data_IF_128016741055
#
_entry.id   IF_128016741055
#
_cell.length_a   1.000
_cell.length_b   1.000
_cell.length_c   1.000
_cell.angle_alpha   90.00
_cell.angle_beta   90.00
_cell.angle_gamma   90.00
#
_symmetry.space_group_name_H-M   'P 1'
#
loop_
_entity.id
_entity.type
_entity.pdbx_description
1 polymer ?
#
# COMPACT_ATOMS: atom_id res chain seq x y z
N UNK A 1 29.50 18.40 -19.58
CA UNK A 1 28.48 16.54 -18.72
C UNK A 1 29.04 16.50 -17.73
N UNK A 2 28.83 16.70 -16.70
CA UNK A 2 29.17 15.90 -15.54
C UNK A 2 29.48 14.86 -15.04
N UNK A 3 30.43 14.31 -15.56
CA UNK A 3 30.73 12.63 -14.43
C UNK A 3 30.42 12.35 -13.71
N UNK A 4 28.83 12.26 -12.88
CA UNK A 4 29.04 12.05 -11.79
C UNK A 4 29.30 10.00 -11.29
N UNK A 5 30.15 10.43 -10.45
CA UNK A 5 30.94 9.27 -10.01
C UNK A 5 29.98 8.36 -9.22
N UNK A 6 30.24 6.81 -9.69
CA UNK A 6 29.12 5.76 -9.90
C UNK A 6 28.50 5.41 -8.53
N UNK A 7 29.13 6.28 -7.20
CA UNK A 7 28.40 6.20 -5.73
C UNK A 7 27.52 7.51 -5.68
N UNK A 8 27.43 8.27 -6.43
CA UNK A 8 26.57 9.74 -6.30
C UNK A 8 25.53 9.25 -7.36
N UNK A 9 25.71 8.77 -8.34
CA UNK A 9 24.32 8.11 -9.23
C UNK A 9 23.70 7.01 -8.61
N UNK A 10 24.23 6.32 -7.40
CA UNK A 10 23.84 4.90 -6.77
C UNK A 10 22.92 5.67 -5.28
N UNK A 11 23.82 6.80 -4.92
CA UNK A 11 22.76 7.42 -3.71
C UNK A 11 21.48 8.09 -4.14
N UNK A 12 21.63 8.66 -5.34
CA UNK A 12 20.19 9.55 -6.02
C UNK A 12 19.44 8.79 -6.67
N UNK A 13 19.21 7.43 -6.85
CA UNK A 13 18.57 6.00 -7.31
C UNK A 13 17.47 5.81 -6.28
N UNK A 14 18.65 5.37 -5.19
CA UNK A 14 17.78 5.12 -3.95
C UNK A 14 17.03 5.86 -3.34
N UNK A 15 17.43 7.46 -3.37
CA UNK A 15 16.38 8.43 -2.78
C UNK A 15 14.88 8.41 -3.75
N UNK A 16 15.53 8.23 -4.95
CA UNK A 16 14.26 8.41 -6.17
C UNK A 16 13.40 7.20 -5.74
N UNK A 17 13.44 6.61 -5.38
CA UNK A 17 13.20 4.77 -5.36
C UNK A 17 12.54 4.90 -3.86
N UNK A 18 12.83 5.33 -2.96
CA UNK A 18 12.34 5.22 -1.17
C UNK A 18 11.12 6.49 -2.15
N UNK A 19 11.58 7.71 -2.17
CA UNK A 19 10.27 8.70 -2.34
C UNK A 19 9.15 8.05 -3.00
N UNK A 20 9.35 7.15 -4.25
CA UNK A 20 8.67 6.58 -4.82
C UNK A 20 7.72 5.85 -4.54
N UNK A 21 8.31 5.04 -3.37
CA UNK A 21 7.85 3.93 -2.81
C UNK A 21 6.94 4.27 -1.60
N UNK A 22 7.22 5.38 -0.83
CA UNK A 22 6.70 5.91 -0.08
C UNK A 22 5.56 6.50 -0.45
N UNK A 23 5.33 7.60 -1.41
CA UNK A 23 4.54 7.90 -2.33
C UNK A 23 3.34 6.50 -2.78
N UNK A 24 3.41 6.15 -3.38
CA UNK A 24 2.44 4.82 -3.56
C UNK A 24 1.89 4.11 -2.47
N UNK A 25 2.71 3.67 -1.51
CA UNK A 25 2.47 3.32 -0.09
C UNK A 25 0.91 4.30 0.02
N UNK A 26 1.72 5.72 0.54
CA UNK A 26 0.47 6.38 1.52
C UNK A 26 -0.66 6.76 0.29
N UNK A 27 -0.65 6.54 -1.14
CA UNK A 27 -2.07 6.55 -2.01
C UNK A 27 -2.66 5.31 -2.14
N UNK A 28 -2.23 4.17 -1.98
CA UNK A 28 -2.99 2.94 -1.66
C UNK A 28 -3.23 2.74 -0.44
N UNK A 29 -2.73 3.16 0.43
CA UNK A 29 -3.44 2.96 2.27
C UNK A 29 -4.31 3.75 2.60
N UNK A 30 -4.16 5.22 1.51
CA UNK A 30 -5.85 6.54 1.70
C UNK A 30 -6.61 5.63 0.89
N UNK A 31 -6.63 5.05 -0.22
CA UNK A 31 -7.09 4.21 -1.06
C UNK A 31 -8.17 3.06 -0.44
N UNK A 32 -7.40 2.78 0.34
CA UNK A 32 -7.90 1.53 1.14
C UNK A 32 -8.64 2.25 2.09
N UNK A 33 -8.50 3.25 2.74
CA UNK A 33 -8.88 3.75 3.94
C UNK A 33 -10.25 4.45 3.24
N UNK A 34 -10.41 4.95 2.25
CA UNK A 34 -11.91 6.10 1.83
C UNK A 34 -12.70 4.60 1.26
N UNK A 35 -12.36 3.48 0.92
CA UNK A 35 -13.32 2.36 0.72
C UNK A 35 -13.95 1.80 1.95
N UNK A 36 -12.82 1.69 2.88
CA UNK A 36 -13.17 1.19 4.71
C UNK A 36 -14.30 1.90 4.87
N UNK A 37 -14.26 3.28 5.00
CA UNK A 37 -14.87 4.82 5.14
C UNK A 37 -16.16 4.68 4.55
N UNK A 38 -16.38 4.40 3.17
CA UNK A 38 -17.37 4.11 2.74
C UNK A 38 -18.42 3.17 2.75
N UNK A 39 -17.79 2.19 3.04
CA UNK A 39 -18.56 0.36 3.63
C UNK A 39 -19.37 1.05 4.66
N UNK A 40 -18.96 2.32 5.64
CA UNK A 40 -19.44 2.60 6.77
C UNK A 40 -20.81 3.34 6.42
N UNK A 41 -21.00 3.64 5.75
CA UNK A 41 -22.47 4.43 5.34
C UNK A 41 -22.07 6.23 5.86
N UNK A 42 -20.69 6.39 5.60
CA UNK A 42 -20.44 8.00 5.92
C UNK A 42 -20.48 8.61 7.83
N UNK A 43 -20.64 7.44 8.43
CA UNK A 43 -20.41 7.67 9.92
C UNK A 43 -19.65 8.54 10.05
N UNK A 44 -19.76 9.37 10.92
CA UNK A 44 -18.49 11.04 10.98
C UNK A 44 -17.60 10.59 11.88
N UNK A 45 -18.30 9.53 13.03
CA UNK A 45 -17.24 9.02 13.82
C UNK A 45 -16.23 8.34 13.47
N UNK A 46 -16.28 7.25 12.37
CA UNK A 46 -15.23 6.50 11.77
C UNK A 46 -14.27 7.19 10.68
N UNK A 47 -14.96 8.44 9.97
CA UNK A 47 -13.89 9.22 9.50
C UNK A 47 -12.90 10.17 10.28
N UNK A 48 -13.35 10.57 11.27
CA UNK A 48 -12.34 10.64 12.79
C UNK A 48 -11.47 9.66 13.06
N UNK A 49 -11.69 8.47 13.41
CA UNK A 49 -11.09 7.56 13.46
C UNK A 49 -9.79 6.70 12.55
N UNK A 50 -10.34 6.86 11.30
CA UNK A 50 -9.92 6.73 10.16
C UNK A 50 -8.73 7.85 9.87
N UNK A 51 -8.78 9.26 10.21
CA UNK A 51 -8.09 10.12 9.68
C UNK A 51 -7.15 10.60 10.54
N UNK A 52 -7.36 10.34 12.16
CA UNK A 52 -6.51 10.19 13.54
C UNK A 52 -5.62 8.97 12.75
N UNK A 53 -6.08 7.85 13.08
CA UNK A 53 -5.05 6.95 12.70
C UNK A 53 -3.90 6.72 11.83
N UNK A 54 -4.77 7.47 10.94
CA UNK A 54 -3.74 7.69 9.07
C UNK A 54 -2.95 8.79 9.95
N UNK A 55 -3.49 9.73 10.06
CA UNK A 55 -2.70 10.64 10.65
C UNK A 55 -1.20 10.45 11.92
N UNK A 56 -1.55 9.71 12.39
CA UNK A 56 -0.49 9.14 13.42
C UNK A 56 0.68 8.50 12.46
N UNK A 57 0.09 7.18 11.63
CA UNK A 57 0.62 6.22 10.97
C UNK A 57 1.83 7.12 10.02
N UNK A 58 1.51 7.83 9.26
CA UNK A 58 1.85 9.05 8.30
C UNK A 58 3.45 9.26 8.97
N UNK A 59 3.28 10.00 9.76
CA UNK A 59 4.23 11.57 10.66
C UNK A 59 5.27 9.79 10.80
N UNK A 60 5.06 8.88 11.87
CA UNK A 60 6.42 7.82 11.93
C UNK A 60 6.48 7.16 11.12
N UNK A 61 6.09 6.63 9.94
CA UNK A 61 6.48 6.00 8.64
C UNK A 61 7.38 6.87 8.16
N UNK A 62 6.98 8.19 7.71
CA UNK A 62 8.03 8.98 7.29
C UNK A 62 9.82 9.25 7.89
N UNK A 63 9.37 9.28 9.50
CA UNK A 63 10.65 9.53 10.05
C UNK A 63 11.53 8.47 9.76
N UNK A 64 10.64 6.82 10.51
CA UNK A 64 11.27 6.03 10.35
C UNK A 64 12.23 5.82 8.89
N UNK A 65 11.59 6.06 7.91
CA UNK A 65 11.39 5.97 5.89
C UNK A 65 13.15 6.82 6.01
N UNK A 66 12.73 8.00 6.38
CA UNK A 66 14.12 8.84 6.63
C UNK A 66 15.30 8.64 7.15
N UNK A 67 15.47 7.93 8.03
CA UNK A 67 16.30 7.29 9.37
C UNK A 67 16.80 6.41 8.41
N UNK A 68 15.92 5.38 8.11
CA UNK A 68 16.33 3.82 7.39
C UNK A 68 17.33 4.43 5.83
N UNK A 69 16.62 5.17 5.45
CA UNK A 69 17.21 5.83 4.24
C UNK A 69 18.64 6.38 3.83
N UNK A 70 18.87 7.08 5.38
CA UNK A 70 20.36 8.04 5.82
C UNK A 70 21.30 6.43 6.00
N UNK A 71 21.04 5.87 6.85
CA UNK A 71 21.51 4.37 7.28
C UNK A 71 21.69 3.77 5.89
N UNK A 72 20.84 3.44 5.46
CA UNK A 72 21.05 3.06 4.02
C UNK A 72 22.45 3.45 2.88
N UNK A 73 22.42 5.14 2.88
CA UNK A 73 23.13 5.71 2.09
C UNK A 73 24.65 5.31 2.42
N UNK A 74 24.78 5.10 3.69
CA UNK A 74 26.40 4.49 4.20
C UNK A 74 26.51 3.33 3.35
N UNK A 75 26.06 2.58 3.09
CA UNK A 75 26.28 1.24 2.78
C UNK A 75 25.80 0.52 1.64
N UNK A 76 25.98 1.77 0.42
CA UNK A 76 25.55 1.56 -0.90
C UNK A 76 26.93 1.12 -1.59
N UNK A 77 27.01 -0.11 -1.80
CA UNK A 77 28.16 -0.10 -3.12
C UNK A 77 27.66 -0.20 -4.84
N UNK A 78 28.54 0.04 -5.59
CA UNK A 78 28.02 -0.24 -7.00
C UNK A 78 28.93 -1.60 -7.21
N UNK A 79 28.19 -2.78 -7.37
CA UNK A 79 28.70 -4.01 -7.77
C UNK A 79 28.91 -4.26 -9.30
N UNK A 80 30.52 -4.05 -9.70
CA UNK A 80 30.88 -4.32 -11.13
C UNK A 80 30.74 -5.47 -11.29
N UNK A 81 30.48 -6.74 -11.18
CA UNK A 81 29.69 -7.75 -11.74
C UNK A 81 29.02 -7.65 -12.25
N UNK A 82 27.25 -7.12 -11.53
CA UNK A 82 26.40 -7.48 -11.90
C UNK A 82 25.88 -6.09 -12.50
N UNK A 83 26.60 -4.49 -12.34
CA UNK A 83 26.94 -3.09 -12.92
C UNK A 83 25.45 -2.54 -12.28
N UNK A 84 25.02 -2.99 -11.06
CA UNK A 84 24.04 -2.17 -10.28
C UNK A 84 24.64 -1.63 -9.22
N UNK A 85 23.52 -1.13 -8.15
CA UNK A 85 24.23 -0.56 -6.81
C UNK A 85 22.92 -1.52 -5.93
N UNK A 86 24.17 -1.81 -4.67
CA UNK A 86 23.62 -3.23 -3.87
C UNK A 86 23.62 -2.84 -2.39
N UNK A 87 22.77 -3.18 -1.85
CA UNK A 87 23.01 -3.12 -0.76
C UNK A 87 23.59 -3.84 0.36
N UNK A 88 25.01 -3.40 1.28
CA UNK A 88 25.68 -4.59 1.93
C UNK A 88 25.17 -4.80 2.70
N UNK A 89 24.31 -3.53 3.76
CA UNK A 89 23.80 -4.07 4.96
C UNK A 89 22.10 -3.93 5.16
N UNK A 90 21.33 -4.37 5.30
CA UNK A 90 20.28 -4.04 6.38
C UNK A 90 19.65 -3.22 7.20
N UNK A 91 18.55 -2.06 6.66
CA UNK A 91 18.68 -1.05 7.94
C UNK A 91 17.62 -1.59 9.08
N UNK A 92 18.15 -1.14 10.12
CA UNK A 92 17.37 -1.73 11.48
C UNK A 92 16.05 -0.65 11.22
N UNK A 93 16.07 -0.09 10.78
CA UNK A 93 14.59 0.47 11.01
C UNK A 93 13.34 0.46 9.86
N UNK A 94 13.97 -0.40 8.78
CA UNK A 94 13.30 -1.37 7.88
C UNK A 94 12.14 -1.60 8.51
N UNK A 95 12.01 -2.51 9.27
CA UNK A 95 11.18 -3.44 9.86
C UNK A 95 10.11 -2.84 10.59
N UNK A 96 10.38 -1.62 11.25
CA UNK A 96 9.35 -0.82 12.09
C UNK A 96 8.63 0.20 11.06
N UNK A 97 9.14 0.72 9.94
CA UNK A 97 8.35 1.65 9.05
C UNK A 97 7.22 -0.11 8.56
N UNK A 98 7.89 -1.09 8.15
CA UNK A 98 6.77 -2.07 7.30
C UNK A 98 5.60 -2.34 8.40
N UNK A 99 5.98 -2.72 9.55
CA UNK A 99 4.81 -2.50 10.95
C UNK A 99 3.93 -2.23 11.08
N UNK A 100 4.88 -0.36 10.84
CA UNK A 100 3.50 0.74 11.53
C UNK A 100 2.44 0.32 10.16
N UNK A 101 2.81 -0.16 8.77
CA UNK A 101 1.82 0.37 7.87
C UNK A 101 0.78 -1.21 8.06
N UNK A 102 1.55 -2.72 7.86
CA UNK A 102 1.11 -3.57 8.51
C UNK A 102 -0.29 -3.33 9.62
N UNK A 103 0.33 -2.89 10.64
CA UNK A 103 -0.68 -2.43 11.77
C UNK A 103 -1.87 -2.05 11.54
N UNK A 104 -1.56 -0.94 10.99
CA UNK A 104 -2.90 0.01 10.19
C UNK A 104 -3.69 -0.99 9.12
N UNK A 105 -2.74 -1.86 8.16
CA UNK A 105 -3.80 -2.33 7.47
C UNK A 105 -4.66 -3.42 8.53
N UNK A 106 -3.96 -3.87 9.15
CA UNK A 106 -4.35 -4.51 9.94
C UNK A 106 -5.45 -3.80 10.78
N UNK A 107 -5.81 -3.00 11.56
CA UNK A 107 -6.66 -2.43 11.75
C UNK A 107 -7.82 -2.20 11.00
N UNK A 108 -7.54 -1.69 9.78
CA UNK A 108 -8.51 -1.55 8.96
C UNK A 108 -9.56 -2.61 8.62
N UNK A 109 -8.92 -4.05 8.58
CA UNK A 109 -9.12 -5.30 8.50
C UNK A 109 -10.66 -5.69 9.39
N UNK A 110 -9.52 -5.10 10.73
CA UNK A 110 -10.95 -5.37 11.59
C UNK A 110 -12.49 -4.61 11.96
N UNK A 111 -11.85 -3.28 11.69
CA UNK A 111 -12.95 -2.36 11.26
C UNK A 111 -14.15 -3.24 10.33
N UNK A 112 -13.58 -3.42 8.98
CA UNK A 112 -14.19 -4.26 7.87
C UNK A 112 -14.75 -5.19 8.40
N UNK A 113 -14.09 -6.02 9.19
CA UNK A 113 -15.02 -7.39 10.05
C UNK A 113 -15.85 -6.99 10.50
N UNK A 114 -15.67 -5.97 11.52
CA UNK A 114 -16.88 -5.74 12.82
C UNK A 114 -17.95 -5.42 11.84
N UNK A 115 -17.85 -4.26 10.58
CA UNK A 115 -18.80 -4.15 9.72
C UNK A 115 -19.84 -5.07 9.16
N UNK A 116 -18.84 -6.11 8.70
CA UNK A 116 -19.56 -7.14 8.40
C UNK A 116 -20.12 -7.94 9.37
N UNK A 117 -20.31 -7.83 10.31
CA UNK A 117 -20.94 -8.78 11.37
C UNK A 117 -22.29 -7.95 12.04
N UNK A 118 -21.86 -6.27 11.82
CA UNK A 118 -22.90 -5.53 12.47
C UNK A 118 -23.92 -5.30 11.53
N UNK A 119 -23.59 -5.19 10.28
CA UNK A 119 -25.03 -5.12 9.16
C UNK A 119 -25.80 -6.33 8.97
N UNK A 120 -26.93 -6.58 9.44
CA UNK A 120 -27.54 -8.38 9.26
C UNK A 120 -28.13 -7.81 7.90
N UNK A 121 -27.31 -8.90 7.68
CA UNK A 121 -27.73 -9.00 5.92
C UNK A 121 -29.38 -9.39 4.83
N UNK A 122 -29.71 -7.63 4.87
CA UNK A 122 -31.04 -7.30 4.23
C UNK A 122 -31.01 -7.27 2.76
N UNK A 123 -30.97 -7.98 2.52
CA UNK A 123 -32.16 -8.68 0.84
C UNK A 123 -32.21 -7.71 -0.40
N UNK A 124 -31.35 -6.43 -0.32
CA UNK A 124 -31.38 -5.42 -1.51
C UNK A 124 -30.28 -5.41 -2.31
N UNK A 125 -29.17 -5.51 -1.55
CA UNK A 125 -27.62 -5.56 -2.46
C UNK A 125 -27.18 -6.50 -3.10
N UNK A 126 -27.67 -7.13 -3.53
CA UNK A 126 -26.93 -8.54 -4.34
C UNK A 126 -25.51 -7.95 -5.28
N UNK A 127 -25.78 -6.61 -5.92
CA UNK A 127 -24.75 -6.29 -6.85
C UNK A 127 -23.17 -5.45 -5.75
N UNK A 128 -24.07 -5.18 -4.70
CA UNK A 128 -22.79 -4.57 -3.59
C UNK A 128 -22.22 -5.75 -2.36
N UNK A 129 -22.90 -6.31 -2.64
CA UNK A 129 -22.69 -8.10 -1.51
C UNK A 129 -21.31 -8.55 -2.47
N UNK A 130 -21.67 -9.03 -4.02
CA UNK A 130 -20.80 -9.33 -5.18
C UNK A 130 -19.68 -7.99 -4.47
N UNK A 131 -19.45 -6.89 -4.67
CA UNK A 131 -18.74 -6.01 -4.69
C UNK A 131 -17.74 -5.91 -3.49
N UNK A 132 -18.46 -5.95 -2.24
CA UNK A 132 -17.92 -6.22 -0.89
C UNK A 132 -17.01 -7.46 -1.27
N UNK A 133 -17.41 -8.30 -1.45
CA UNK A 133 -16.98 -9.56 -1.25
C UNK A 133 -15.53 -9.79 -2.57
N UNK A 134 -15.72 -9.18 -3.36
CA UNK A 134 -14.35 -9.16 -4.44
C UNK A 134 -13.53 -8.06 -3.57
N UNK A 135 -13.80 -7.06 -3.50
CA UNK A 135 -13.19 -6.28 -2.81
C UNK A 135 -12.13 -6.36 -1.89
N UNK A 136 -13.05 -7.13 -0.42
CA UNK A 136 -12.53 -7.86 0.54
C UNK A 136 -11.35 -8.87 0.53
N UNK A 137 -11.62 -9.60 -1.01
CA UNK A 137 -10.47 -10.59 -1.46
C UNK A 137 -9.07 -9.86 -1.66
N UNK A 138 -9.05 -9.11 -2.54
CA UNK A 138 -8.26 -8.13 -3.06
C UNK A 138 -7.59 -7.35 -1.84
N UNK A 139 -7.99 -6.66 -0.97
CA UNK A 139 -7.78 -6.53 0.47
C UNK A 139 -7.20 -7.26 1.26
N UNK A 140 -7.44 -8.75 1.85
CA UNK A 140 -6.94 -9.90 2.21
C UNK A 140 -5.87 -10.10 1.29
N UNK A 141 -5.56 -9.96 0.01
CA UNK A 141 -4.39 -10.91 -0.74
C UNK A 141 -3.44 -9.37 -0.65
N UNK A 142 -3.88 -8.03 -0.63
CA UNK A 142 -2.33 -7.25 -0.38
C UNK A 142 -1.93 -7.19 0.96
N UNK A 143 -2.90 -7.36 2.19
CA UNK A 143 -2.43 -7.88 3.67
C UNK A 143 -1.59 -8.85 3.90
N UNK A 144 -1.88 -9.57 3.04
CA UNK A 144 -0.69 -11.24 3.06
C UNK A 144 0.35 -10.96 2.01
N UNK A 145 0.06 -10.24 1.43
CA UNK A 145 1.79 -9.70 0.58
C UNK A 145 2.72 -9.04 1.59
N UNK A 146 1.71 -8.08 1.90
CA UNK A 146 2.31 -6.73 3.12
C UNK A 146 2.80 -7.23 4.30
N UNK A 147 2.42 -8.47 4.79
CA UNK A 147 2.73 -9.47 5.80
C UNK A 147 3.86 -10.18 5.73
N UNK A 148 3.97 -11.09 4.59
CA UNK A 148 5.01 -11.40 4.15
C UNK A 148 6.24 -10.74 3.66
N UNK A 149 6.45 -9.26 3.43
CA UNK A 149 7.12 -8.31 3.34
C UNK A 149 7.57 -8.32 4.77
N UNK A 150 7.04 -7.86 5.59
CA UNK A 150 7.08 -7.99 6.75
C UNK A 150 7.98 -8.95 7.29
N UNK A 151 8.13 -10.13 7.42
CA UNK A 151 8.22 -11.42 7.76
C UNK A 151 9.75 -11.40 7.54
N UNK A 152 9.38 -11.44 5.65
CA UNK A 152 11.09 -11.18 5.10
C UNK A 152 11.95 -10.27 5.70
N UNK A 153 11.63 -9.25 6.12
CA UNK A 153 12.41 -7.89 6.18
C UNK A 153 12.93 -8.40 7.93
N UNK A 154 12.36 -9.03 8.67
CA UNK A 154 12.58 -9.58 9.94
C UNK A 154 13.43 -10.44 9.77
N UNK A 155 13.10 -11.56 9.05
CA UNK A 155 13.97 -13.07 9.00
C UNK A 155 14.91 -12.84 8.03
N UNK A 156 15.39 -12.07 7.00
CA UNK A 156 15.82 -12.34 5.64
C UNK A 156 17.26 -11.34 5.71
N UNK A 157 17.92 -11.63 4.92
CA UNK A 157 18.91 -10.67 4.57
C UNK A 157 18.84 -9.67 3.45
N UNK A 158 20.14 -9.17 3.84
CA UNK A 158 19.42 -7.82 2.92
C UNK A 158 19.53 -8.37 1.30
N UNK A 159 19.94 -8.97 0.84
CA UNK A 159 19.67 -9.49 -0.36
C UNK A 159 18.07 -9.70 -0.76
N UNK A 160 17.59 -10.88 -0.23
CA UNK A 160 16.25 -11.59 0.27
C UNK A 160 15.59 -10.14 0.30
N UNK A 161 15.51 -9.55 1.23
CA UNK A 161 14.93 -8.15 1.20
C UNK A 161 14.57 -7.40 -0.01
N UNK A 162 15.47 -7.27 -0.23
CA UNK A 162 15.69 -5.92 -1.86
C UNK A 162 14.83 -6.51 -2.61
N UNK A 163 15.29 -7.79 -3.11
CA UNK A 163 14.39 -8.77 -4.27
C UNK A 163 13.01 -9.00 -3.85
N UNK A 164 12.71 -9.22 -2.55
CA UNK A 164 11.52 -9.70 -2.07
C UNK A 164 10.75 -8.33 -2.10
N UNK A 165 11.10 -7.10 -1.80
CA UNK A 165 10.14 -5.82 -1.75
C UNK A 165 9.93 -5.59 -2.75
N UNK A 166 11.31 -5.39 -3.97
CA UNK A 166 10.89 -5.08 -5.56
C UNK A 166 9.57 -6.23 -5.99
N UNK A 167 9.82 -6.88 -5.87
CA UNK A 167 8.66 -8.42 -6.36
C UNK A 167 7.08 -8.09 -5.51
N UNK A 168 7.07 -7.71 -4.56
CA UNK A 168 5.96 -7.57 -3.92
C UNK A 168 5.41 -6.21 -4.15
N UNK A 169 7.00 -4.98 -4.44
CA UNK A 169 5.98 -3.60 -4.93
C UNK A 169 5.25 -4.13 -6.20
N UNK A 170 5.98 -4.43 -7.21
CA UNK A 170 5.51 -4.62 -8.48
C UNK A 170 3.78 -5.49 -8.33
N UNK A 171 3.84 -6.37 -8.00
CA UNK A 171 2.39 -6.87 -7.42
C UNK A 171 1.29 -6.59 -6.43
N UNK A 172 1.77 -5.51 -5.78
CA UNK A 172 1.06 -4.74 -4.43
C UNK A 172 0.47 -3.52 -5.98
N UNK A 173 1.35 -2.67 -7.05
CA UNK A 173 1.15 -2.14 -8.09
C UNK A 173 0.09 -2.50 -8.85
N UNK A 174 0.37 -3.46 -9.52
CA UNK A 174 -0.37 -4.35 -10.32
C UNK A 174 -1.99 -4.68 -9.48
N UNK A 175 -2.16 -4.87 -8.47
CA UNK A 175 -3.76 -5.29 -7.56
C UNK A 175 -3.79 -4.19 -7.09
N UNK A 176 -3.44 -2.97 -7.35
CA UNK A 176 -4.34 -1.57 -7.24
C UNK A 176 -4.57 -0.96 -8.56
N UNK A 177 -3.98 -1.11 -8.79
CA UNK A 177 -4.02 -0.72 -10.35
C UNK A 177 -5.67 -1.31 -11.07
N UNK A 178 -5.85 -3.01 -10.59
CA UNK A 178 -6.84 -3.50 -11.41
C UNK A 178 -7.59 -2.73 -10.33
N UNK A 179 -7.83 -3.24 -8.93
CA UNK A 179 -8.89 -2.49 -8.21
C UNK A 179 -9.23 -1.07 -8.38
N UNK A 180 -8.56 -0.22 -8.89
CA UNK A 180 -9.23 1.13 -9.53
C UNK A 180 -10.24 0.89 -10.16
N UNK A 181 -9.06 0.16 -11.52
CA UNK A 181 -10.01 0.01 -12.96
C UNK A 181 -11.28 -0.66 -12.70
N UNK A 182 -11.55 -1.87 -11.86
CA UNK A 182 -12.88 -2.73 -11.36
C UNK A 182 -13.42 -1.52 -10.85
N UNK A 183 -13.33 -0.62 -10.28
CA UNK A 183 -13.98 0.70 -9.69
C UNK A 183 -15.11 1.34 -10.81
N UNK A 184 -13.81 1.69 -11.84
CA UNK A 184 -14.44 3.00 -12.40
C UNK A 184 -15.33 1.95 -13.75
N UNK A 185 -14.80 0.69 -13.54
CA UNK A 185 -15.82 -0.10 -14.84
C UNK A 185 -17.36 -0.20 -14.23
N UNK A 186 -17.66 -0.25 -12.47
CA UNK A 186 -18.61 -0.88 -12.23
C UNK A 186 -19.56 0.52 -12.32
N UNK A 187 -18.61 1.94 -11.52
CA UNK A 187 -19.20 3.31 -12.04
C UNK A 187 -20.21 3.50 -13.02
N UNK A 188 -19.01 2.94 -14.32
CA UNK A 188 -19.74 3.26 -15.89
C UNK A 188 -20.87 2.38 -15.96
N UNK A 189 -21.28 1.06 -15.02
CA UNK A 189 -22.35 0.31 -15.52
C UNK A 189 -23.50 0.49 -15.16
N UNK A 190 -23.56 1.68 -14.05
CA UNK A 190 -24.33 2.10 -12.98
C UNK A 190 -25.14 3.42 -13.80
N UNK A 191 -23.97 3.65 -14.63
CA UNK A 191 -25.00 4.94 -15.47
C UNK A 191 -25.78 4.67 -16.48
N UNK A 192 -25.67 3.35 -17.17
CA UNK A 192 -25.89 3.11 -18.19
C UNK A 192 -27.57 2.84 -18.36
N UNK A 193 -28.24 2.43 -17.71
CA UNK A 193 -29.69 2.23 -17.40
C UNK A 193 -30.52 3.34 -17.34
N UNK A 194 -30.37 4.16 -17.11
CA UNK A 194 -31.24 5.45 -15.90
C UNK A 194 -31.48 6.52 -17.51
N UNK A 195 -30.35 7.06 -18.09
CA UNK A 195 -29.96 7.84 -18.84
C UNK A 195 -30.61 7.73 -20.40
N UNK A 196 -30.63 6.30 -20.43
CA UNK A 196 -31.27 6.64 -22.01
C UNK A 196 -32.82 6.16 -21.89
N UNK A 197 -33.46 6.36 -20.83
CA UNK A 197 -34.95 6.36 -20.64
C UNK A 197 -35.77 7.45 -20.57
N UNK A 198 -34.90 9.16 -20.52
CA UNK A 198 -35.19 9.95 -20.48
C UNK A 198 -35.24 10.79 -22.43
N UNK A 199 -34.30 10.27 -23.14
CA UNK A 199 -34.45 10.49 -24.34
C UNK A 199 -34.85 10.21 -25.71
N UNK A 200 -36.12 9.55 -24.92
CA UNK A 200 -37.15 8.48 -25.61
C UNK A 200 -38.61 9.20 -25.61
#
# INVERSE_FOLDING_TARGET
>A
MRILTPRTSCRRFFWLFSLATTLFTILSNYVLAIRVYTMWDGRRAIKWLLTWTFGAALPVSVVFGVLASQETQSSVQYDPLIRMCVLAKKPKLLPVVLGVWVAFDIFMLFLTIYNALEKPRQSQAEMMTTLQHDGAKMFLCLLVLRLANFIVAIVGDAANCFVTFTVLWTMCSVVTSRMQLRVERLRFSDIQPSDFLYLQ
#
